data_IF_234444000880
#
_entry.id   IF_234444000880
#
_cell.length_a   1.000
_cell.length_b   1.000
_cell.length_c   1.000
_cell.angle_alpha   90.00
_cell.angle_beta   90.00
_cell.angle_gamma   90.00
#
_symmetry.space_group_name_H-M   'P 1'
#
loop_
_entity.id
_entity.type
_entity.pdbx_description
1 polymer ?
#
# COMPACT_ATOMS: atom_id res chain seq x y z
N UNK A 1 -18.08 -40.20 -6.15
CA UNK A 1 -17.34 -38.90 -4.77
C UNK A 1 -16.02 -39.48 -5.25
N UNK A 2 -15.56 -38.37 -5.68
CA UNK A 2 -14.50 -38.15 -6.01
C UNK A 2 -13.29 -37.06 -4.96
N UNK A 3 -12.56 -37.75 -4.24
CA UNK A 3 -11.73 -37.27 -3.36
C UNK A 3 -11.20 -36.17 -4.21
N UNK A 4 -10.97 -35.00 -4.29
CA UNK A 4 -10.19 -34.05 -4.88
C UNK A 4 -9.51 -33.96 -3.65
N UNK A 5 -8.10 -34.76 -4.11
CA UNK A 5 -7.07 -34.52 -3.15
C UNK A 5 -6.70 -32.82 -3.03
N UNK A 6 -6.31 -32.43 -1.56
CA UNK A 6 -6.29 -30.84 -1.56
C UNK A 6 -4.89 -30.81 -1.71
N UNK A 7 -4.31 -30.42 -2.53
CA UNK A 7 -3.16 -30.42 -3.09
C UNK A 7 -2.74 -28.55 -2.36
N UNK A 8 -1.77 -29.14 -1.07
CA UNK A 8 -1.44 -28.02 -0.12
C UNK A 8 -0.23 -27.07 -1.40
N UNK A 9 -0.59 -25.93 -2.41
CA UNK A 9 0.04 -25.52 -2.99
C UNK A 9 1.24 -24.74 -1.84
N UNK A 10 2.10 -25.18 -2.58
CA UNK A 10 3.52 -24.74 -1.34
C UNK A 10 3.52 -22.87 -2.01
N UNK A 11 2.24 -21.67 -1.23
CA UNK A 11 2.20 -20.71 -1.52
C UNK A 11 3.72 -20.13 -0.93
N UNK A 12 3.91 -20.16 -0.03
CA UNK A 12 5.34 -19.89 0.25
C UNK A 12 6.67 -19.97 -0.44
N UNK A 13 6.52 -19.46 -1.44
CA UNK A 13 7.86 -19.82 -2.01
C UNK A 13 8.90 -19.43 -1.93
N UNK A 14 10.03 -19.62 -2.46
CA UNK A 14 11.25 -18.66 -2.35
C UNK A 14 11.28 -17.05 -2.70
N UNK A 15 10.56 -16.96 -3.89
CA UNK A 15 10.34 -15.47 -4.42
C UNK A 15 9.66 -14.06 -2.86
N UNK A 16 8.44 -15.64 -2.57
CA UNK A 16 7.53 -14.62 -1.45
C UNK A 16 7.93 -14.13 -0.51
N UNK A 17 8.60 -15.53 -0.13
CA UNK A 17 9.93 -14.97 1.33
C UNK A 17 10.73 -14.28 1.21
N UNK A 18 11.42 -14.10 -0.12
CA UNK A 18 12.53 -13.27 -0.15
C UNK A 18 12.25 -11.62 -0.77
N UNK A 19 10.93 -11.23 -1.31
CA UNK A 19 10.44 -10.34 -1.60
C UNK A 19 9.67 -9.50 -0.41
N UNK A 20 9.26 -10.54 0.61
CA UNK A 20 8.27 -9.95 1.52
C UNK A 20 9.72 -9.16 2.82
N UNK A 21 11.04 -10.34 2.99
CA UNK A 21 12.02 -9.74 3.84
C UNK A 21 12.87 -8.29 2.91
N UNK A 22 13.21 -8.37 2.00
CA UNK A 22 13.06 -7.21 0.57
C UNK A 22 12.06 -5.76 1.32
N UNK A 23 11.04 -5.87 1.53
CA UNK A 23 10.15 -4.77 1.53
C UNK A 23 9.89 -4.26 3.04
N UNK A 24 10.08 -5.63 4.15
CA UNK A 24 10.17 -5.05 5.55
C UNK A 24 11.36 -4.54 5.57
N UNK A 25 12.51 -4.50 5.40
CA UNK A 25 13.79 -3.78 5.61
C UNK A 25 14.02 -2.65 4.70
N UNK A 26 12.83 -2.50 3.81
CA UNK A 26 13.03 -1.21 2.99
C UNK A 26 11.84 -0.42 3.98
N UNK A 27 10.95 -0.76 4.38
CA UNK A 27 9.97 -0.02 5.02
C UNK A 27 10.62 0.50 6.17
N UNK A 28 10.98 -0.68 7.08
CA UNK A 28 12.20 -0.20 8.09
C UNK A 28 12.83 0.83 7.88
N UNK A 29 13.44 0.75 6.90
CA UNK A 29 14.66 2.06 6.34
C UNK A 29 13.94 3.63 6.11
N UNK A 30 12.32 3.46 5.33
CA UNK A 30 11.99 4.35 5.16
C UNK A 30 10.71 4.91 6.31
N UNK A 31 10.49 4.47 7.28
CA UNK A 31 9.40 4.47 7.95
C UNK A 31 10.11 4.87 9.52
N UNK A 32 11.46 4.65 9.48
CA UNK A 32 12.78 4.80 10.47
C UNK A 32 12.98 7.55 10.10
N UNK A 33 12.94 7.09 9.10
CA UNK A 33 12.92 8.71 9.11
C UNK A 33 11.56 9.30 8.87
N UNK A 34 10.68 8.94 8.59
CA UNK A 34 8.97 9.69 8.46
C UNK A 34 8.59 10.34 9.33
N UNK A 35 8.60 10.26 10.92
CA UNK A 35 8.29 11.13 11.81
C UNK A 35 9.22 11.90 11.87
N UNK A 36 10.81 11.73 11.74
CA UNK A 36 11.60 12.58 11.98
C UNK A 36 12.07 13.43 10.48
N UNK A 37 11.69 13.57 9.88
CA UNK A 37 12.25 14.01 8.62
C UNK A 37 11.56 15.39 8.78
N UNK A 38 10.17 15.98 9.31
CA UNK A 38 9.38 17.16 9.32
C UNK A 38 10.25 17.96 10.20
N UNK A 39 10.51 17.53 10.98
CA UNK A 39 11.62 18.12 12.33
C UNK A 39 13.04 18.60 11.73
N UNK A 40 13.48 17.46 10.98
CA UNK A 40 14.78 17.92 10.42
C UNK A 40 14.72 18.91 9.48
N UNK A 41 13.66 18.55 8.72
CA UNK A 41 13.69 19.94 7.64
C UNK A 41 13.13 21.37 8.06
N UNK A 42 12.43 21.57 9.54
CA UNK A 42 12.32 22.88 10.06
C UNK A 42 13.34 23.03 10.96
N UNK A 43 13.73 22.68 11.93
CA UNK A 43 14.50 22.55 12.41
C UNK A 43 16.62 22.94 12.49
N UNK A 44 16.87 21.77 11.81
CA UNK A 44 18.03 21.73 11.27
C UNK A 44 18.30 22.36 9.90
N UNK A 45 17.28 22.31 8.91
CA UNK A 45 17.52 22.94 7.33
C UNK A 45 17.18 23.93 7.51
N UNK A 46 16.12 24.60 8.74
CA UNK A 46 15.15 26.03 8.71
C UNK A 46 14.50 26.29 7.11
N UNK A 47 14.09 24.85 6.99
CA UNK A 47 13.09 25.06 5.65
C UNK A 47 11.32 25.68 6.00
N UNK A 48 10.76 26.22 5.85
CA UNK A 48 9.56 26.65 5.85
C UNK A 48 8.81 25.35 5.59
N UNK A 49 7.44 25.23 6.74
CA UNK A 49 6.36 24.07 7.06
C UNK A 49 5.82 23.47 5.25
N UNK A 50 5.34 24.87 4.71
CA UNK A 50 4.98 24.67 3.58
C UNK A 50 5.39 24.01 2.63
N UNK A 51 7.22 23.64 2.75
CA UNK A 51 8.02 22.77 1.93
C UNK A 51 8.30 21.50 2.47
N UNK A 52 7.47 21.23 3.73
CA UNK A 52 7.59 19.68 4.02
C UNK A 52 6.33 19.19 3.37
N UNK A 53 5.21 19.69 3.51
CA UNK A 53 3.68 19.46 2.35
C UNK A 53 4.48 19.42 0.63
N UNK A 54 5.21 20.17 0.84
CA UNK A 54 5.56 20.57 -1.06
C UNK A 54 6.85 18.62 -1.46
N UNK A 55 7.27 18.91 -0.82
CA UNK A 55 7.93 17.40 -1.05
C UNK A 55 7.66 16.07 -0.64
N UNK A 56 6.59 16.05 -0.06
CA UNK A 56 5.91 14.34 0.03
C UNK A 56 4.66 14.72 -0.81
N UNK A 57 3.76 15.90 -1.44
CA UNK A 57 3.47 16.15 -2.25
C UNK A 57 3.68 15.70 -3.64
N UNK A 58 5.17 16.28 -4.08
CA UNK A 58 5.34 15.96 -5.36
C UNK A 58 6.59 14.35 -5.40
N UNK A 59 6.53 13.93 -4.26
CA UNK A 59 7.53 13.09 -4.08
C UNK A 59 6.11 11.25 -4.99
N UNK A 60 5.01 11.76 -3.93
CA UNK A 60 4.19 11.02 -4.14
C UNK A 60 3.34 10.83 -5.26
N UNK A 61 3.43 11.95 -5.75
CA UNK A 61 2.92 12.40 -7.42
C UNK A 61 3.83 11.42 -8.64
N UNK A 62 5.04 11.98 -7.89
CA UNK A 62 6.27 11.01 -8.60
C UNK A 62 5.87 9.35 -8.62
N UNK A 63 5.83 9.00 -7.58
CA UNK A 63 5.61 7.63 -6.87
C UNK A 63 3.68 7.20 -8.53
N UNK A 64 2.88 7.76 -7.83
CA UNK A 64 1.68 7.41 -8.62
C UNK A 64 2.53 7.43 -10.25
N UNK A 65 2.88 8.15 -11.26
CA UNK A 65 2.95 8.45 -12.50
C UNK A 65 3.56 7.70 -12.77
N UNK A 66 5.09 7.00 -11.91
CA UNK A 66 6.14 5.60 -12.19
C UNK A 66 5.52 4.92 -12.15
N UNK A 67 4.42 4.16 -11.31
CA UNK A 67 3.29 2.82 -11.10
C UNK A 67 3.06 2.78 -12.69
N UNK A 68 2.70 3.75 -13.19
CA UNK A 68 1.69 3.83 -14.26
C UNK A 68 2.89 2.87 -15.51
N UNK A 69 3.44 3.76 -15.75
CA UNK A 69 4.39 3.73 -16.65
C UNK A 69 5.41 2.23 -16.23
N UNK A 70 5.65 1.92 -15.16
CA UNK A 70 6.43 0.65 -14.80
C UNK A 70 5.95 -0.59 -15.01
N UNK A 71 4.23 -0.65 -14.60
CA UNK A 71 3.57 -1.74 -15.49
C UNK A 71 3.86 -2.51 -16.56
N UNK A 72 3.67 -1.95 -17.73
CA UNK A 72 4.03 -2.31 -18.92
C UNK A 72 5.31 -2.46 -18.98
N UNK A 73 6.33 -1.87 -18.53
CA UNK A 73 7.59 -2.65 -18.63
C UNK A 73 7.81 -3.81 -18.17
N UNK A 74 7.57 -4.08 -16.38
CA UNK A 74 7.51 -5.15 -15.58
C UNK A 74 6.75 -6.32 -16.99
N UNK A 75 5.51 -6.15 -17.55
CA UNK A 75 5.25 -7.37 -18.35
C UNK A 75 6.16 -7.42 -19.90
N UNK A 76 6.94 -5.99 -20.27
CA UNK A 76 8.01 -6.23 -21.24
C UNK A 76 9.31 -7.03 -21.18
N UNK A 77 9.79 -6.55 -19.80
CA UNK A 77 11.05 -6.94 -19.76
C UNK A 77 11.59 -8.00 -18.69
N UNK A 78 12.30 -8.57 -18.27
CA UNK A 78 12.31 -8.96 -16.67
C UNK A 78 12.00 -8.48 -15.52
N UNK A 79 11.28 -8.61 -14.76
CA UNK A 79 11.15 -8.21 -13.66
C UNK A 79 12.20 -7.86 -12.78
N UNK A 80 12.92 -8.88 -12.58
CA UNK A 80 14.46 -8.80 -11.11
C UNK A 80 15.01 -7.73 -11.48
N UNK A 81 15.58 -7.02 -12.94
CA UNK A 81 16.15 -5.73 -12.77
C UNK A 81 15.31 -4.26 -12.60
N UNK A 82 14.00 -4.55 -12.81
CA UNK A 82 13.20 -3.53 -12.68
C UNK A 82 13.12 -3.46 -11.27
N UNK A 83 12.70 -4.57 -10.20
CA UNK A 83 13.00 -4.48 -8.82
C UNK A 83 14.41 -4.50 -8.57
N UNK A 84 15.13 -4.69 -8.89
CA UNK A 84 16.68 -3.96 -8.46
C UNK A 84 16.78 -2.77 -8.26
N UNK A 85 16.67 -2.45 -9.87
CA UNK A 85 16.47 -0.92 -10.01
C UNK A 85 15.84 0.09 -8.83
N UNK A 86 14.50 -0.14 -8.56
CA UNK A 86 13.65 0.54 -7.59
C UNK A 86 14.00 0.72 -6.43
N UNK A 87 14.73 -0.65 -5.77
CA UNK A 87 15.25 -0.79 -4.33
C UNK A 87 16.56 0.18 -4.64
N UNK A 88 17.48 0.15 -5.44
CA UNK A 88 18.46 0.77 -5.96
C UNK A 88 18.30 2.33 -5.57
N UNK A 89 16.95 2.99 -6.66
CA UNK A 89 16.98 3.80 -6.40
C UNK A 89 16.58 4.52 -4.80
N UNK A 90 15.50 3.36 -4.36
CA UNK A 90 15.42 3.93 -2.48
C UNK A 90 16.57 4.09 -2.26
N UNK A 91 17.59 3.21 -1.85
CA UNK A 91 18.23 3.56 -1.46
C UNK A 91 19.42 5.09 -1.95
N UNK A 92 19.52 5.00 -2.70
CA UNK A 92 20.33 6.41 -3.71
C UNK A 92 19.62 7.04 -2.86
N UNK A 93 18.05 7.37 -2.94
CA UNK A 93 17.18 8.80 -2.50
C UNK A 93 17.75 8.85 -1.10
N UNK A 94 18.09 7.62 -0.22
CA UNK A 94 17.98 7.80 1.36
C UNK A 94 19.66 8.57 1.53
N UNK A 95 21.05 8.31 0.63
CA UNK A 95 22.02 8.24 1.04
C UNK A 95 21.78 10.11 0.60
N UNK A 96 20.88 9.84 -0.70
CA UNK A 96 21.07 12.02 -1.17
C UNK A 96 20.52 12.81 0.36
N UNK A 97 19.26 12.21 1.01
CA UNK A 97 18.90 12.82 1.91
C UNK A 97 19.58 12.78 3.15
N UNK A 98 20.52 11.89 3.40
CA UNK A 98 21.52 11.83 4.59
C UNK A 98 23.09 12.43 4.89
N UNK A 99 23.40 13.01 3.09
CA UNK A 99 24.09 14.26 2.79
C UNK A 99 23.77 15.76 1.95
N UNK A 100 22.49 15.89 2.30
CA UNK A 100 21.59 17.19 2.05
C UNK A 100 22.11 18.05 2.94
N UNK A 101 22.82 18.89 2.51
CA UNK A 101 23.09 20.48 3.47
C UNK A 101 21.65 21.41 3.19
N UNK A 102 20.59 20.98 2.55
CA UNK A 102 19.98 21.91 2.50
C UNK A 102 18.72 20.99 1.93
N UNK A 103 17.67 21.69 2.27
CA UNK A 103 15.93 21.06 1.89
C UNK A 103 15.89 20.60 0.29
N UNK A 104 16.54 21.81 -0.62
CA UNK A 104 16.20 20.79 -2.40
C UNK A 104 16.85 19.75 -2.38
N UNK A 105 18.24 19.66 -1.22
CA UNK A 105 18.74 18.31 -1.56
C UNK A 105 17.98 16.79 -0.83
N UNK A 106 16.93 16.96 -0.21
CA UNK A 106 16.58 16.22 0.65
C UNK A 106 14.69 16.23 -0.17
N UNK A 107 14.28 17.22 -0.51
CA UNK A 107 13.49 16.89 -2.23
C UNK A 107 14.08 16.41 -3.15
N UNK A 108 15.33 16.34 -3.77
CA UNK A 108 15.58 15.27 -4.42
C UNK A 108 15.83 14.09 -4.06
N UNK A 109 15.80 13.74 -3.02
CA UNK A 109 16.31 12.34 -2.39
C UNK A 109 14.98 11.30 -2.32
N UNK A 110 14.06 12.38 -1.58
CA UNK A 110 12.53 12.17 -1.73
C UNK A 110 12.28 11.75 -2.69
N UNK A 111 11.97 12.53 -3.59
CA UNK A 111 12.07 12.26 -5.46
C UNK A 111 12.33 10.39 -5.94
N UNK A 112 13.45 10.69 -5.54
CA UNK A 112 14.57 9.74 -6.35
C UNK A 112 13.96 8.36 -5.47
N UNK A 113 13.63 8.23 -4.32
CA UNK A 113 13.05 7.36 -3.18
C UNK A 113 11.72 7.01 -3.74
N UNK A 114 10.97 7.96 -4.21
CA UNK A 114 9.69 7.30 -4.88
C UNK A 114 9.41 7.02 -5.76
N UNK A 115 10.19 7.49 -7.07
CA UNK A 115 10.06 7.37 -8.07
C UNK A 115 10.51 5.58 -8.47
N UNK A 116 11.55 5.50 -7.18
CA UNK A 116 12.22 3.52 -7.24
C UNK A 116 10.93 2.93 -6.60
N UNK A 117 10.32 3.15 -5.75
CA UNK A 117 8.88 2.60 -5.04
C UNK A 117 7.67 2.94 -6.21
N UNK A 118 7.64 3.47 -7.44
CA UNK A 118 7.01 2.93 -8.75
C UNK A 118 7.34 2.48 -9.24
N UNK A 119 8.89 2.66 -9.65
CA UNK A 119 9.34 1.26 -10.59
C UNK A 119 9.31 -0.23 -9.78
N UNK A 120 9.43 -0.17 -8.74
CA UNK A 120 9.33 -1.48 -8.01
C UNK A 120 8.31 -2.34 -7.72
N UNK A 121 7.54 -1.19 -7.71
CA UNK A 121 5.89 -1.98 -6.94
C UNK A 121 5.06 -3.00 -7.93
N UNK A 122 4.55 -2.89 -9.46
CA UNK A 122 3.75 -3.75 -10.28
C UNK A 122 4.98 -4.74 -10.27
N UNK A 123 5.80 -4.84 -10.85
CA UNK A 123 7.02 -5.73 -11.10
C UNK A 123 6.90 -6.86 -9.89
N UNK A 124 7.25 -6.03 -9.07
CA UNK A 124 7.19 -7.19 -7.76
C UNK A 124 5.93 -7.95 -7.26
N UNK A 125 4.81 -7.01 -7.42
CA UNK A 125 3.56 -7.36 -7.07
C UNK A 125 3.23 -8.86 -8.12
N UNK A 126 3.38 -8.80 -9.68
CA UNK A 126 3.81 -9.91 -10.33
C UNK A 126 4.56 -10.50 -10.65
N UNK A 127 5.47 -10.38 -9.42
CA UNK A 127 6.36 -11.66 -9.33
C UNK A 127 6.45 -12.53 -8.28
N UNK A 128 5.58 -12.12 -7.28
CA UNK A 128 5.33 -12.25 -5.99
C UNK A 128 4.08 -13.36 -6.11
N UNK A 129 3.36 -13.58 -7.05
CA UNK A 129 2.18 -14.57 -7.46
C UNK A 129 2.50 -14.93 -8.91
N UNK A 130 3.78 -15.28 -9.47
CA UNK A 130 4.05 -16.09 -11.01
C UNK A 130 4.38 -17.56 -10.17
N UNK A 131 3.72 -18.23 -10.63
CA UNK A 131 3.49 -19.95 -10.56
C UNK A 131 2.52 -19.84 -9.14
N UNK A 132 1.68 -19.08 -8.78
CA UNK A 132 1.27 -18.96 -7.60
C UNK A 132 -0.79 -19.59 -8.35
N UNK A 133 -1.21 -20.29 -7.81
CA UNK A 133 -3.01 -20.48 -8.06
C UNK A 133 -3.77 -19.40 -7.55
N UNK A 134 -4.78 -19.33 -8.19
CA UNK A 134 -5.50 -17.83 -8.02
C UNK A 134 -5.91 -17.84 -6.43
N UNK A 135 -6.71 -19.24 -6.28
CA UNK A 135 -6.52 -19.81 -4.62
C UNK A 135 -5.78 -19.38 -3.60
N UNK A 136 -4.73 -18.82 -4.19
CA UNK A 136 -3.70 -18.65 -2.80
C UNK A 136 -2.98 -17.61 -3.11
N UNK A 137 -3.56 -16.57 -3.76
CA UNK A 137 -2.97 -15.24 -4.13
C UNK A 137 -3.37 -14.60 -2.94
N UNK A 138 -4.47 -14.04 -2.11
CA UNK A 138 -4.60 -13.49 -0.76
C UNK A 138 -4.09 -14.14 0.08
N UNK A 139 -3.23 -15.17 0.23
CA UNK A 139 -2.18 -15.70 1.18
C UNK A 139 -0.97 -15.09 0.94
N UNK A 140 -0.58 -14.70 -0.12
CA UNK A 140 0.52 -14.37 -0.83
C UNK A 140 0.80 -12.88 -0.52
N UNK A 141 -0.28 -11.96 -0.95
CA UNK A 141 -0.72 -10.62 -0.82
C UNK A 141 -0.48 -10.29 0.52
N UNK A 142 -1.50 -10.83 1.79
CA UNK A 142 -1.28 -10.84 3.44
C UNK A 142 -0.74 -11.02 3.42
N UNK A 143 0.70 -11.80 3.15
CA UNK A 143 2.11 -12.50 3.99
C UNK A 143 2.38 -11.08 3.12
N UNK A 144 3.14 -10.98 1.78
CA UNK A 144 3.35 -9.88 1.93
C UNK A 144 3.26 -8.54 2.57
N UNK A 145 1.91 -8.10 2.95
CA UNK A 145 1.99 -6.90 3.36
C UNK A 145 2.11 -6.98 4.98
N UNK A 146 1.87 -7.77 5.62
CA UNK A 146 2.18 -8.35 7.16
C UNK A 146 3.47 -8.05 7.02
N UNK A 147 4.61 -8.33 6.30
CA UNK A 147 6.24 -8.49 6.74
C UNK A 147 5.96 -6.31 6.08
N UNK A 148 5.84 -6.04 5.28
CA UNK A 148 5.38 -4.95 4.50
C UNK A 148 5.24 -4.44 6.11
N UNK A 149 4.56 -3.91 6.81
CA UNK A 149 3.85 -3.11 7.62
C UNK A 149 4.36 -3.34 8.76
N UNK A 150 5.02 -4.59 9.12
CA UNK A 150 6.14 -4.97 10.10
C UNK A 150 7.02 -3.77 9.99
N UNK A 151 7.75 -3.71 8.97
CA UNK A 151 8.31 -2.62 8.73
C UNK A 151 8.48 -1.34 8.93
N UNK A 152 7.01 -0.75 8.62
CA UNK A 152 6.15 0.33 9.51
C UNK A 152 6.14 0.45 10.73
N UNK A 153 6.15 -0.76 11.64
CA UNK A 153 5.57 -0.29 12.96
C UNK A 153 7.22 -0.74 13.67
N UNK A 154 8.30 -1.58 12.83
CA UNK A 154 9.47 -1.13 13.44
C UNK A 154 10.33 -0.06 13.22
N UNK A 155 10.10 0.46 11.74
CA UNK A 155 10.79 1.71 11.54
C UNK A 155 10.89 2.41 12.61
N UNK A 156 9.50 3.04 12.92
CA UNK A 156 9.65 4.14 13.79
C UNK A 156 9.85 4.06 15.19
N UNK A 157 9.76 2.97 15.47
CA UNK A 157 10.62 2.77 16.90
C UNK A 157 11.70 2.41 16.92
N UNK A 158 12.72 2.16 16.05
CA UNK A 158 13.94 2.55 15.40
C UNK A 158 14.46 3.81 15.80
N UNK A 159 14.01 4.43 15.06
CA UNK A 159 13.78 5.98 14.75
C UNK A 159 13.82 7.13 15.76
N UNK A 160 12.70 6.40 17.01
CA UNK A 160 12.71 6.61 18.06
C UNK A 160 13.70 6.13 19.68
N UNK A 161 13.61 5.24 19.40
CA UNK A 161 15.19 5.01 20.31
C UNK A 161 16.62 5.35 20.11
N UNK A 162 17.24 5.26 18.40
CA UNK A 162 18.04 6.13 18.12
C UNK A 162 18.11 7.80 18.43
N UNK A 163 17.35 8.37 18.30
CA UNK A 163 16.92 9.51 18.34
C UNK A 163 17.06 9.67 19.88
N UNK A 164 16.81 8.97 21.09
CA UNK A 164 17.11 9.28 22.35
C UNK A 164 18.60 8.78 22.57
N UNK A 165 18.86 7.53 21.95
CA UNK A 165 20.88 7.06 22.29
C UNK A 165 21.46 8.15 21.91
N UNK A 166 21.15 9.01 20.78
CA UNK A 166 22.29 9.77 20.20
C UNK A 166 21.75 11.17 20.42
N UNK A 167 21.63 11.45 21.62
CA UNK A 167 20.95 12.54 22.21
C UNK A 167 20.39 13.75 21.47
N UNK A 168 19.32 12.72 20.75
CA UNK A 168 18.45 13.79 20.04
C UNK A 168 18.96 14.02 18.57
N UNK A 169 20.07 13.99 18.35
CA UNK A 169 20.82 13.99 16.72
C UNK A 169 20.02 13.89 15.88
N UNK A 170 19.57 14.10 14.65
CA UNK A 170 18.54 13.61 13.59
C UNK A 170 19.68 12.67 12.68
N UNK A 171 20.88 14.07 12.29
CA UNK A 171 21.84 13.45 11.41
C UNK A 171 22.24 12.16 11.22
N UNK A 172 22.86 11.76 12.21
CA UNK A 172 23.14 10.38 11.80
C UNK A 172 22.34 8.89 12.21
N UNK A 173 21.16 9.46 11.98
CA UNK A 173 19.67 8.62 11.87
C UNK A 173 19.46 8.47 10.66
N UNK A 174 19.86 9.58 9.74
CA UNK A 174 20.02 9.36 8.00
C UNK A 174 20.58 8.46 7.48
N UNK A 175 21.67 8.48 8.13
CA UNK A 175 23.39 7.26 7.73
C UNK A 175 22.41 6.26 8.25
N UNK A 176 22.01 5.75 9.35
CA UNK A 176 21.75 4.20 9.93
C UNK A 176 20.44 3.73 8.75
N UNK A 177 19.75 4.81 8.30
CA UNK A 177 18.56 4.34 7.62
C UNK A 177 18.95 3.40 6.25
N UNK A 178 20.47 3.76 5.91
CA UNK A 178 21.20 3.72 4.52
C UNK A 178 20.75 2.24 4.78
N UNK A 179 21.43 1.62 6.02
CA UNK A 179 21.93 -0.07 6.28
C UNK A 179 20.76 -1.12 5.82
N UNK A 180 19.65 -0.45 6.46
CA UNK A 180 18.48 -1.55 6.00
C UNK A 180 17.88 -1.49 4.53
N UNK A 181 18.29 -0.24 4.30
CA UNK A 181 17.51 -0.13 2.80
C UNK A 181 18.79 -0.55 1.65
N UNK A 182 19.95 -0.61 1.85
CA UNK A 182 20.89 -0.99 0.64
C UNK A 182 20.98 -3.05 1.29
N UNK A 183 20.53 -3.47 2.46
CA UNK A 183 20.51 -4.97 2.58
C UNK A 183 19.57 -5.42 1.74
N UNK A 184 18.46 -4.29 1.59
CA UNK A 184 16.92 -5.14 0.68
C UNK A 184 17.45 -4.62 -0.88
N UNK A 185 18.45 -3.88 -1.67
CA UNK A 185 18.89 -4.29 -2.55
C UNK A 185 19.95 -5.62 -2.88
N UNK A 186 20.63 -5.68 -1.72
CA UNK A 186 21.43 -7.12 -2.13
C UNK A 186 20.59 -8.29 -2.02
N UNK A 187 19.92 -8.06 -1.11
CA UNK A 187 18.26 -9.39 -0.91
C UNK A 187 18.18 -9.76 -2.48
N UNK A 188 17.21 -8.52 -3.29
CA UNK A 188 17.09 -8.74 -4.41
C UNK A 188 17.69 -9.60 -5.25
N UNK A 189 19.23 -9.56 -5.05
CA UNK A 189 19.67 -10.70 -5.78
C UNK A 189 19.75 -12.36 -5.94
N UNK A 190 19.27 -12.37 -4.55
CA UNK A 190 18.02 -13.95 -4.52
C UNK A 190 17.09 -14.09 -5.01
N UNK A 191 16.04 -13.14 -5.77
CA UNK A 191 15.07 -13.77 -6.27
C UNK A 191 15.57 -13.93 -7.32
N UNK A 192 14.17 -15.03 -7.79
CA UNK A 192 14.80 -16.18 -9.15
C UNK A 192 13.73 -15.62 -9.82
N UNK A 193 13.61 -15.24 -11.04
CA UNK A 193 12.96 -15.35 -11.86
C UNK A 193 13.10 -16.16 -13.76
N UNK A 194 12.14 -16.88 -13.71
CA UNK A 194 12.29 -17.69 -14.31
C UNK A 194 11.75 -17.05 -15.86
N UNK A 195 12.89 -17.89 -17.19
CA UNK A 195 13.20 -16.91 -18.48
C UNK A 195 11.56 -17.34 -19.14
N UNK A 196 11.66 -15.99 -19.63
CA UNK A 196 10.20 -15.92 -20.75
C UNK A 196 10.35 -16.21 -21.33
N UNK A 197 10.03 -17.53 -21.77
CA UNK A 197 9.80 -18.13 -23.17
C UNK A 197 8.78 -17.49 -24.31
N UNK A 198 9.45 -16.92 -25.62
CA UNK A 198 9.09 -16.40 -26.64
C UNK A 198 9.74 -15.39 -27.20
N UNK A 199 9.81 -15.21 -28.88
CA UNK A 199 10.46 -13.69 -28.78
C UNK A 199 9.78 -12.36 -28.72
N UNK A 200 10.47 -11.35 -28.04
CA UNK A 200 9.93 -10.52 -27.57
C UNK A 200 8.84 -9.34 -28.76
N UNK A 201 9.14 -9.72 -30.00
CA UNK A 201 8.88 -9.08 -30.96
C UNK A 201 7.20 -9.05 -31.46
N UNK A 202 6.86 -10.51 -30.71
CA UNK A 202 5.35 -11.58 -30.94
C UNK A 202 4.59 -10.44 -29.62
N UNK A 203 5.15 -9.36 -28.91
CA UNK A 203 4.33 -9.19 -27.99
C UNK A 203 3.39 -7.73 -28.36
N UNK A 204 1.99 -8.21 -28.40
CA UNK A 204 1.10 -6.74 -28.61
C UNK A 204 1.51 -5.65 -27.83
N UNK A 205 1.51 -4.74 -28.20
CA UNK A 205 1.07 -3.19 -27.80
C UNK A 205 0.29 -3.46 -26.25
N UNK A 206 1.15 -3.03 -24.66
CA UNK A 206 0.38 -3.12 -23.42
C UNK A 206 -0.63 -2.68 -23.79
N UNK A 207 -1.00 -1.03 -24.08
CA UNK A 207 -2.09 -0.42 -24.22
C UNK A 207 -3.61 -1.16 -24.90
N UNK A 208 -2.71 -1.74 -26.08
CA UNK A 208 -3.92 -2.39 -26.76
C UNK A 208 -4.65 -3.44 -26.35
N UNK A 209 -3.72 -4.22 -25.17
CA UNK A 209 -3.75 -5.54 -24.50
C UNK A 209 -4.58 -5.51 -23.30
N UNK A 210 -4.21 -4.19 -22.32
CA UNK A 210 -5.06 -3.48 -21.89
C UNK A 210 -6.67 -3.03 -22.06
N UNK A 211 -6.85 -2.71 -23.36
CA UNK A 211 -7.93 -2.19 -23.85
C UNK A 211 -8.78 -3.24 -24.32
N UNK A 212 -8.44 -4.42 -24.38
CA UNK A 212 -8.58 -5.66 -24.77
C UNK A 212 -9.24 -6.29 -23.87
N UNK A 213 -9.02 -6.11 -22.22
CA UNK A 213 -9.63 -6.54 -21.17
C UNK A 213 -11.38 -6.79 -20.66
N UNK A 214 -11.57 -7.67 -20.26
CA UNK A 214 -13.26 -8.07 -19.76
C UNK A 214 -13.41 -6.44 -18.81
N UNK A 215 -14.79 -6.18 -19.49
CA UNK A 215 -15.17 -5.23 -18.46
C UNK A 215 -15.47 -5.59 -17.34
N UNK A 216 -15.46 -6.80 -16.79
CA UNK A 216 -15.59 -6.89 -15.50
C UNK A 216 -14.44 -6.30 -14.36
N UNK A 217 -13.05 -6.57 -15.24
CA UNK A 217 -11.45 -5.52 -15.00
C UNK A 217 -11.85 -4.46 -14.71
N UNK A 218 -12.46 -3.48 -15.78
CA UNK A 218 -12.78 -2.25 -16.02
C UNK A 218 -13.73 -1.53 -14.97
N UNK A 219 -14.71 -2.39 -14.57
CA UNK A 219 -15.50 -1.80 -13.56
C UNK A 219 -15.00 -2.12 -12.14
N UNK A 220 -13.98 -2.85 -11.99
CA UNK A 220 -13.65 -3.60 -10.54
C UNK A 220 -12.30 -1.74 -10.15
N UNK A 221 -11.19 -1.60 -11.72
CA UNK A 221 -10.60 -1.00 -11.41
C UNK A 221 -11.22 0.39 -11.14
N UNK A 222 -12.43 0.66 -11.29
CA UNK A 222 -13.22 2.16 -11.32
C UNK A 222 -13.85 2.13 -10.06
N UNK A 223 -14.37 0.73 -9.23
CA UNK A 223 -14.85 1.24 -7.86
C UNK A 223 -13.81 1.03 -6.69
N UNK A 224 -12.53 0.37 -7.21
CA UNK A 224 -11.45 0.69 -6.28
C UNK A 224 -10.91 1.92 -6.56
N UNK A 225 -10.67 2.81 -7.47
CA UNK A 225 -10.05 4.01 -7.57
C UNK A 225 -11.48 5.27 -7.31
N UNK A 226 -12.58 4.83 -7.78
CA UNK A 226 -13.70 5.96 -6.64
C UNK A 226 -13.75 5.59 -6.09
N UNK A 227 -13.22 4.36 -4.79
CA UNK A 227 -13.43 4.39 -3.46
C UNK A 227 -11.97 5.01 -3.16
N UNK A 228 -10.74 5.11 -4.04
CA UNK A 228 -9.42 6.31 -3.73
C UNK A 228 -9.85 7.59 -3.00
N UNK A 229 -10.69 7.97 -4.15
CA UNK A 229 -10.99 9.65 -4.17
C UNK A 229 -11.75 10.22 -2.95
N UNK A 230 -12.46 8.90 -1.95
CA UNK A 230 -12.89 9.28 -0.56
C UNK A 230 -11.91 8.78 0.78
N UNK A 231 -10.70 8.14 0.25
CA UNK A 231 -9.83 7.49 1.06
C UNK A 231 -8.46 8.47 0.94
N UNK A 232 -8.48 9.61 1.83
CA UNK A 232 -7.65 10.63 2.32
C UNK A 232 -6.40 10.09 2.27
N UNK A 233 -4.87 10.62 2.48
CA UNK A 233 -3.95 10.15 3.73
C UNK A 233 -3.80 10.34 4.92
N UNK A 234 -3.36 8.97 5.37
CA UNK A 234 -3.16 9.32 6.92
C UNK A 234 -2.75 10.19 7.66
N UNK A 235 -2.00 10.98 7.20
CA UNK A 235 -1.74 12.31 7.92
C UNK A 235 -2.77 13.62 7.90
N UNK A 236 -3.65 12.84 7.67
CA UNK A 236 -5.16 13.96 7.98
C UNK A 236 -5.80 13.11 9.18
N UNK A 237 -5.95 11.53 9.31
CA UNK A 237 -6.44 11.26 10.62
C UNK A 237 -5.18 11.41 11.57
N UNK A 238 -3.76 11.60 11.50
CA UNK A 238 -2.99 12.03 12.46
C UNK A 238 -3.10 13.62 12.92
N UNK A 239 -3.48 14.16 12.26
CA UNK A 239 -4.26 15.72 12.51
C UNK A 239 -5.31 15.41 13.05
N UNK A 240 -6.15 14.66 12.81
CA UNK A 240 -7.41 14.52 13.75
C UNK A 240 -6.98 14.41 14.99
N UNK A 241 -6.42 13.45 15.08
CA UNK A 241 -5.76 12.63 16.72
C UNK A 241 -5.28 14.14 17.69
N UNK A 242 -4.63 14.80 17.14
CA UNK A 242 -3.90 16.00 17.91
C UNK A 242 -4.59 17.07 18.29
N UNK A 243 -6.11 16.82 17.34
CA UNK A 243 -6.91 17.84 17.43
C UNK A 243 -8.13 17.68 18.71
N UNK A 244 -8.11 15.69 18.88
CA UNK A 244 -8.84 15.49 20.21
C UNK A 244 -8.10 15.38 21.14
N UNK A 245 -6.91 15.94 21.24
CA UNK A 245 -5.71 16.15 22.16
C UNK A 245 -5.11 15.10 22.50
N UNK A 246 -4.88 14.24 21.60
CA UNK A 246 -3.16 13.35 21.70
C UNK A 246 -1.95 13.85 21.79
N UNK A 247 -1.37 13.70 22.69
CA UNK A 247 0.23 14.72 22.63
C UNK A 247 0.90 13.71 21.24
N UNK A 248 2.04 14.79 21.15
CA UNK A 248 2.78 14.19 19.88
C UNK A 248 3.41 12.65 20.22
N UNK A 249 3.54 12.10 21.15
CA UNK A 249 4.12 10.82 21.28
C UNK A 249 2.74 9.88 21.27
N UNK A 250 1.65 10.30 21.90
CA UNK A 250 0.30 9.11 21.81
C UNK A 250 0.21 9.50 20.01
N UNK A 251 0.21 10.09 19.43
CA UNK A 251 -0.01 10.23 17.71
C UNK A 251 1.21 9.26 17.02
N UNK A 252 2.04 9.42 17.84
CA UNK A 252 3.31 8.29 16.88
C UNK A 252 2.90 7.00 17.27
N UNK A 253 2.54 6.99 18.74
CA UNK A 253 2.00 5.25 19.38
C UNK A 253 0.75 5.10 18.72
N UNK A 254 -0.22 5.88 17.79
CA UNK A 254 -1.25 5.58 17.52
C UNK A 254 -0.79 4.92 16.22
N UNK A 255 -0.32 5.86 15.30
CA UNK A 255 0.39 5.26 14.19
C UNK A 255 1.22 3.94 14.18
N UNK A 256 1.96 3.59 15.28
CA UNK A 256 2.29 2.42 15.15
C UNK A 256 1.75 1.21 15.71
N UNK A 257 0.71 1.56 16.34
CA UNK A 257 -0.86 0.78 17.25
C UNK A 257 -1.51 0.65 15.90
N UNK A 258 -2.20 1.51 15.10
CA UNK A 258 -2.87 0.72 14.18
C UNK A 258 -2.46 0.14 12.79
N UNK A 259 -0.81 0.37 12.93
CA UNK A 259 0.10 -0.20 11.86
C UNK A 259 0.26 -1.62 12.42
N UNK A 260 0.33 -1.84 13.53
CA UNK A 260 0.81 -3.49 14.08
C UNK A 260 -0.38 -4.17 13.95
N UNK A 261 -2.46 -3.31 14.55
CA UNK A 261 -3.04 -4.47 13.32
C UNK A 261 -3.36 -4.87 12.38
N UNK A 262 -2.86 -3.71 11.32
CA UNK A 262 -2.81 -3.97 10.22
C UNK A 262 -2.25 -5.03 9.75
N UNK A 263 -0.68 -4.99 10.58
CA UNK A 263 0.42 -6.10 9.84
C UNK A 263 -0.19 -7.20 10.53
N UNK A 264 -0.65 -7.95 11.34
CA UNK A 264 -1.21 -9.10 12.11
C UNK A 264 -2.54 -9.31 11.55
N UNK A 265 -3.39 -8.41 11.27
CA UNK A 265 -4.66 -8.70 10.24
C UNK A 265 -4.73 -9.07 8.79
N UNK A 266 -3.28 -8.76 8.50
CA UNK A 266 -3.52 -8.66 6.99
C UNK A 266 -3.24 -10.09 5.94
N UNK A 267 -2.61 -10.86 7.09
CA UNK A 267 -2.66 -12.55 6.65
C UNK A 267 -3.78 -13.11 6.62
N UNK A 268 -4.43 -12.75 7.87
CA UNK A 268 -5.79 -13.34 7.75
C UNK A 268 -6.88 -13.11 7.32
N UNK A 269 -6.45 -11.26 6.70
CA UNK A 269 -6.95 -11.33 5.77
C UNK A 269 -7.07 -11.54 4.29
N UNK A 270 -6.26 -11.71 4.11
CA UNK A 270 -5.83 -12.25 2.60
C UNK A 270 -6.23 -14.06 2.49
N UNK A 271 -5.69 -14.78 3.56
CA UNK A 271 -6.17 -16.04 3.65
C UNK A 271 -7.78 -16.27 3.72
N UNK A 272 -8.44 -15.37 4.19
CA UNK A 272 -9.95 -15.24 4.13
C UNK A 272 -10.49 -14.95 2.54
N UNK A 273 -9.95 -13.55 2.24
CA UNK A 273 -10.05 -13.76 0.59
C UNK A 273 -9.67 -14.48 -0.40
N UNK A 274 -9.16 -16.02 0.25
CA UNK A 274 -8.86 -17.40 -0.68
C UNK A 274 -10.16 -18.17 -0.36
N UNK A 275 -10.65 -18.00 0.60
CA UNK A 275 -11.71 -18.73 0.69
C UNK A 275 -13.12 -18.08 0.53
N UNK A 276 -13.47 -16.98 0.93
CA UNK A 276 -15.01 -16.42 0.44
C UNK A 276 -14.65 -15.41 -0.63
N UNK A 277 -15.65 -14.75 -1.62
CA UNK A 277 -15.47 -13.69 -2.44
C UNK A 277 -14.48 -12.92 -2.00
N UNK A 278 -13.41 -12.33 -2.44
CA UNK A 278 -12.89 -11.06 -2.28
C UNK A 278 -13.43 -9.30 -2.11
N UNK A 279 -14.48 -9.15 -3.21
CA UNK A 279 -15.75 -8.62 -3.13
C UNK A 279 -16.08 -8.63 -1.53
N UNK A 280 -16.51 -9.28 -0.96
CA UNK A 280 -16.97 -9.31 0.43
C UNK A 280 -16.05 -9.09 1.47
N UNK A 281 -14.93 -9.97 1.37
CA UNK A 281 -13.53 -9.34 2.37
C UNK A 281 -13.47 -7.60 2.01
N UNK A 282 -13.61 -6.88 0.61
CA UNK A 282 -12.81 -5.59 0.82
C UNK A 282 -13.84 -5.08 1.38
N UNK A 283 -15.69 -5.40 0.82
CA UNK A 283 -16.33 -4.76 1.88
C UNK A 283 -16.98 -4.45 2.76
N UNK A 284 -16.31 -6.21 4.10
CA UNK A 284 -16.58 -5.84 5.42
C UNK A 284 -15.22 -4.60 5.87
N UNK A 285 -14.17 -4.80 4.79
CA UNK A 285 -13.12 -3.89 4.94
C UNK A 285 -13.74 -2.03 4.98
N UNK A 286 -14.61 -2.04 4.23
CA UNK A 286 -15.24 -0.74 3.92
C UNK A 286 -16.18 -0.53 5.00
N UNK A 287 -16.64 -1.18 5.48
CA UNK A 287 -17.61 -0.71 6.80
C UNK A 287 -16.64 -0.60 7.80
N UNK A 288 -15.55 -1.39 8.21
CA UNK A 288 -14.99 -0.90 9.05
C UNK A 288 -14.27 0.75 8.81
N UNK A 289 -13.75 0.65 7.45
CA UNK A 289 -13.20 2.49 7.19
C UNK A 289 -14.65 3.59 7.80
N UNK A 290 -16.31 3.08 7.32
CA UNK A 290 -17.02 4.18 7.13
C UNK A 290 -17.13 4.14 8.84
N UNK A 291 -17.09 3.15 9.79
CA UNK A 291 -16.96 2.75 10.98
C UNK A 291 -16.30 4.02 12.00
N UNK A 292 -14.57 3.96 11.76
CA UNK A 292 -13.48 4.35 12.02
C UNK A 292 -13.71 5.81 11.21
N UNK A 293 -13.89 6.41 10.39
CA UNK A 293 -14.25 8.12 9.79
C UNK A 293 -15.45 8.65 10.16
N UNK A 294 -16.59 8.07 10.33
CA UNK A 294 -17.18 8.67 11.16
C UNK A 294 -17.23 8.89 12.35
N UNK A 295 -16.76 7.91 12.79
CA UNK A 295 -16.64 7.58 14.61
C UNK A 295 -15.31 8.97 15.20
N UNK A 296 -14.27 9.39 14.32
CA UNK A 296 -13.15 9.57 14.18
C UNK A 296 -14.21 11.19 13.80
N UNK A 297 -14.97 11.10 13.13
CA UNK A 297 -15.26 12.73 12.70
C UNK A 297 -16.56 13.11 13.85
N UNK A 298 -16.92 12.53 14.37
CA UNK A 298 -17.87 12.62 15.77
C UNK A 298 -17.01 12.89 17.51
N UNK A 299 -15.96 11.67 17.07
CA UNK A 299 -15.70 11.76 19.10
C UNK A 299 -14.29 12.62 19.19
N UNK A 300 -14.66 13.06 20.62
CA UNK A 300 -13.57 13.69 21.05
C UNK A 300 -13.08 13.19 22.47
N UNK A 301 -13.34 11.71 22.81
CA UNK A 301 -12.75 10.64 23.40
C UNK A 301 -11.85 10.32 23.06
N UNK A 302 -10.52 9.85 23.72
CA UNK A 302 -9.38 9.65 23.23
C UNK A 302 -9.44 7.94 23.54
N UNK A 303 -10.01 7.39 24.18
CA UNK A 303 -10.25 6.09 24.32
C UNK A 303 -11.06 5.74 23.22
N UNK A 304 -12.03 6.23 22.75
CA UNK A 304 -12.88 5.72 21.71
C UNK A 304 -11.95 5.61 20.52
N UNK A 305 -11.18 6.84 20.69
CA UNK A 305 -10.24 7.42 19.00
C UNK A 305 -9.50 6.28 18.82
N UNK A 306 -8.61 6.11 20.00
CA UNK A 306 -7.59 4.49 19.59
C UNK A 306 -8.46 3.27 19.33
N UNK A 307 -9.61 3.04 19.64
CA UNK A 307 -10.42 1.90 19.40
C UNK A 307 -10.88 1.64 17.50
N UNK A 308 -11.28 3.55 17.84
CA UNK A 308 -11.33 3.54 16.05
C UNK A 308 -10.60 3.35 15.17
N UNK A 309 -9.35 3.62 15.57
CA UNK A 309 -7.51 3.50 15.01
C UNK A 309 -6.92 1.92 14.55
N UNK A 310 -7.85 1.02 15.52
CA UNK A 310 -7.95 -0.44 15.60
C UNK A 310 -8.40 -1.08 14.40
N UNK A 311 -9.90 -0.37 14.17
CA UNK A 311 -11.17 -0.43 12.90
C UNK A 311 -10.54 0.02 12.01
N UNK A 312 -9.61 1.03 11.99
CA UNK A 312 -8.86 1.89 10.66
C UNK A 312 -7.87 0.64 9.81
N UNK A 313 -6.81 -0.38 11.20
CA UNK A 313 -6.33 -0.64 10.98
C UNK A 313 -6.42 -2.54 10.59
N UNK A 314 -7.80 -2.49 10.79
CA UNK A 314 -8.65 -3.81 10.46
C UNK A 314 -8.96 -3.18 8.65
N UNK A 315 -9.43 -2.65 7.70
CA UNK A 315 -9.95 -1.71 6.97
C UNK A 315 -8.60 -2.04 6.29
N UNK A 316 -7.11 -1.32 6.49
CA UNK A 316 -6.52 -1.61 5.57
C UNK A 316 -5.93 -2.84 5.72
N UNK A 317 -5.99 -3.67 6.42
CA UNK A 317 -5.55 -5.07 6.19
C UNK A 317 -7.03 -6.08 5.20
N UNK A 318 -7.97 -5.23 5.26
CA UNK A 318 -8.94 -6.31 4.39
C UNK A 318 -9.60 -5.77 3.44
N UNK A 319 -8.20 -4.11 2.77
CA UNK A 319 -8.49 -4.03 1.30
C UNK A 319 -7.06 -3.86 0.82
N UNK A 320 -5.91 -3.46 1.22
CA UNK A 320 -5.01 -3.15 0.31
C UNK A 320 -4.24 -4.95 -0.25
N UNK A 321 -3.85 -6.20 0.28
CA UNK A 321 -3.64 -7.51 0.04
C UNK A 321 -4.59 -7.75 -1.01
N UNK A 322 -5.79 -7.81 -0.11
CA UNK A 322 -7.10 -8.23 -0.95
C UNK A 322 -7.34 -7.48 -2.45
N UNK A 323 -7.60 -6.51 -2.49
CA UNK A 323 -8.02 -5.46 -3.78
C UNK A 323 -6.63 -5.78 -4.78
N UNK A 324 -5.36 -6.07 -4.22
CA UNK A 324 -4.09 -6.59 -5.23
C UNK A 324 -4.28 -8.26 -5.58
N UNK A 325 -4.95 -9.16 -4.93
CA UNK A 325 -5.47 -10.50 -5.19
C UNK A 325 -6.25 -10.25 -6.27
N UNK A 326 -7.57 -9.60 -5.59
CA UNK A 326 -8.59 -9.54 -6.58
C UNK A 326 -8.11 -8.54 -8.02
N UNK A 327 -7.66 -7.92 -7.78
CA UNK A 327 -7.16 -7.45 -9.44
C UNK A 327 -6.51 -8.09 -10.33
N UNK A 328 -5.80 -9.47 -9.20
CA UNK A 328 -5.05 -10.17 -9.85
C UNK A 328 -5.21 -11.53 -10.31
N UNK A 329 -7.02 -11.78 -10.30
CA UNK A 329 -7.96 -12.70 -10.88
C UNK A 329 -8.74 -12.31 -11.82
N UNK A 330 -8.28 -10.99 -12.31
CA UNK A 330 -9.27 -10.64 -12.99
C UNK A 330 -8.24 -10.43 -14.60
N UNK A 331 -6.91 -11.01 -15.04
CA UNK A 331 -5.84 -10.63 -15.80
C UNK A 331 -5.47 -11.85 -15.95
N UNK A 332 -4.92 -12.32 -17.28
CA UNK A 332 -3.96 -13.12 -17.31
C UNK A 332 -2.46 -12.77 -16.94
N UNK A 333 -1.87 -13.85 -16.75
CA UNK A 333 -0.37 -13.54 -16.31
C UNK A 333 0.50 -12.44 -17.22
N UNK A 334 0.23 -12.47 -18.08
CA UNK A 334 1.26 -11.77 -18.91
C UNK A 334 1.21 -10.48 -18.74
N UNK A 335 -0.19 -9.69 -18.52
CA UNK A 335 -0.48 -8.34 -18.28
C UNK A 335 -0.96 -8.53 -17.00
N UNK A 336 -0.03 -9.08 -16.08
CA UNK A 336 -0.19 -9.14 -13.92
C UNK A 336 0.37 -7.53 -13.70
N UNK A 337 1.61 -7.54 -14.35
CA UNK A 337 2.69 -6.32 -13.84
C UNK A 337 1.68 -4.67 -14.22
N UNK A 338 1.45 -5.18 -15.37
CA UNK A 338 0.75 -3.93 -16.00
C UNK A 338 -1.09 -3.21 -15.21
N UNK A 339 -1.28 -4.62 -14.75
CA UNK A 339 -2.84 -4.59 -14.37
C UNK A 339 -2.78 -3.83 -12.81
N UNK A 340 -1.86 -4.44 -12.04
CA UNK A 340 -1.34 -3.99 -11.61
C UNK A 340 -0.62 -2.63 -10.52
N UNK A 341 0.03 -2.13 -12.19
CA UNK A 341 0.44 -0.78 -12.30
C UNK A 341 -0.61 0.10 -12.75
N UNK A 342 -1.74 0.02 -13.58
CA UNK A 342 -2.63 0.63 -13.50
C UNK A 342 -3.43 1.02 -11.99
N UNK A 343 -3.76 -0.21 -11.23
CA UNK A 343 -4.23 -0.14 -10.08
C UNK A 343 -3.56 0.78 -8.70
N UNK A 344 -2.70 0.48 -9.17
CA UNK A 344 -2.11 1.35 -7.95
C UNK A 344 -1.69 2.38 -8.39
N UNK A 345 -1.55 3.04 -9.63
CA UNK A 345 -1.23 4.66 -10.09
C UNK A 345 -2.19 5.40 -9.96
N UNK A 346 -3.65 4.64 -10.47
CA UNK A 346 -4.70 5.20 -10.59
C UNK A 346 -5.17 5.61 -9.00
N UNK A 347 -5.33 4.58 -8.15
CA UNK A 347 -5.50 4.78 -7.09
C UNK A 347 -4.55 5.65 -5.63
N UNK A 348 -3.29 5.81 -6.53
CA UNK A 348 -2.58 6.24 -5.52
C UNK A 348 -3.01 8.47 -6.06
N UNK A 349 -3.29 8.42 -7.59
CA UNK A 349 -3.52 9.54 -8.21
C UNK A 349 -5.01 10.13 -7.02
N UNK A 350 -6.09 9.24 -7.09
CA UNK A 350 -7.62 8.98 -6.59
C UNK A 350 -6.92 9.26 -5.24
N UNK A 351 -6.32 9.25 -4.16
CA UNK A 351 -5.70 9.34 -2.87
C UNK A 351 -5.35 10.40 -2.76
N UNK A 352 -4.20 11.20 -3.34
CA UNK A 352 -3.72 12.50 -3.82
C UNK A 352 -4.81 13.44 -4.08
N UNK A 353 -5.65 13.26 -4.53
CA UNK A 353 -7.15 14.00 -4.86
C UNK A 353 -7.86 14.41 -3.37
N UNK A 354 -8.12 12.70 -3.03
CA UNK A 354 -8.83 12.65 -1.48
C UNK A 354 -8.05 13.91 -0.57
N UNK A 355 -6.52 13.65 -0.66
CA UNK A 355 -6.09 14.58 0.19
C UNK A 355 -5.93 16.10 0.30
N UNK A 356 -6.50 16.60 -1.01
CA UNK A 356 -6.48 17.41 -1.58
C UNK A 356 -7.75 18.01 -1.10
N UNK A 357 -8.78 18.01 -1.69
CA UNK A 357 -10.40 18.15 -1.26
C UNK A 357 -10.29 18.03 0.15
N UNK A 358 -10.02 17.24 1.21
CA UNK A 358 -10.04 16.78 1.95
C UNK A 358 -9.40 18.01 2.82
N UNK A 359 -8.53 17.97 2.52
CA UNK A 359 -7.61 19.46 2.95
C UNK A 359 -8.53 20.89 3.15
N UNK A 360 -8.97 21.31 1.63
CA UNK A 360 -9.57 22.48 1.70
C UNK A 360 -10.60 22.17 2.17
N UNK A 361 -11.21 21.41 2.82
CA UNK A 361 -12.91 21.41 3.91
C UNK A 361 -12.29 20.93 4.76
N UNK A 362 -11.27 20.84 5.87
CA UNK A 362 -10.39 20.26 6.94
C UNK A 362 -11.51 21.22 8.47
N UNK A 363 -11.38 22.86 7.91
CA UNK A 363 -11.72 23.28 8.71
C UNK A 363 -10.94 23.47 10.39
N UNK A 364 -11.45 24.06 11.16
CA UNK A 364 -11.15 23.84 12.54
C UNK A 364 -10.77 22.46 13.42
N UNK A 365 -11.50 21.20 12.87
CA UNK A 365 -11.40 19.95 13.27
C UNK A 365 -11.55 18.78 12.48
N UNK A 366 -11.67 18.78 11.37
CA UNK A 366 -11.66 17.93 10.18
C UNK A 366 -13.01 17.09 10.01
N UNK A 367 -13.99 17.29 10.90
CA UNK A 367 -14.94 16.77 10.98
C UNK A 367 -16.16 16.62 9.95
N UNK A 368 -15.81 17.55 9.25
CA UNK A 368 -16.92 17.46 7.74
C UNK A 368 -16.33 16.28 6.53
N UNK A 369 -14.63 16.36 6.27
CA UNK A 369 -14.05 15.58 5.15
C UNK A 369 -14.38 14.03 6.04
N UNK A 370 -14.17 13.83 7.20
CA UNK A 370 -13.82 13.00 8.00
C UNK A 370 -15.83 12.12 7.60
N UNK A 371 -16.44 12.73 8.07
CA UNK A 371 -18.00 12.37 7.85
C UNK A 371 -18.55 12.12 6.17
N UNK A 372 -17.70 13.24 5.28
CA UNK A 372 -18.22 12.52 3.90
C UNK A 372 -17.42 11.76 3.56
N UNK A 373 -16.28 10.80 3.75
CA UNK A 373 -15.42 9.85 3.57
C UNK A 373 -16.10 9.01 4.09
N UNK A 374 -16.48 8.77 5.17
CA UNK A 374 -17.27 7.37 6.31
C UNK A 374 -18.49 7.30 5.22
N UNK A 375 -19.70 7.61 5.15
CA UNK A 375 -20.61 7.80 4.61
C UNK A 375 -20.35 7.24 2.90
N UNK A 376 -19.60 8.06 2.14
CA UNK A 376 -19.18 7.41 0.66
C UNK A 376 -18.64 6.08 0.99
N UNK A 377 -17.74 5.47 1.97
CA UNK A 377 -17.11 4.39 2.02
C UNK A 377 -18.40 3.33 2.34
N UNK A 378 -19.68 3.48 3.57
CA UNK A 378 -20.41 3.16 3.58
C UNK A 378 -21.52 2.37 2.70
N UNK A 379 -21.32 3.94 1.99
CA UNK A 379 -22.24 3.30 0.28
C UNK A 379 -21.36 2.48 -0.46
N UNK A 380 -20.06 2.52 -0.78
CA UNK A 380 -18.99 1.34 -1.63
C UNK A 380 -19.18 0.11 -0.50
N UNK A 381 -19.19 0.29 0.43
CA UNK A 381 -19.51 -1.15 1.14
C UNK A 381 -21.24 -2.26 1.16
N UNK A 382 -21.87 -1.25 1.14
CA UNK A 382 -23.13 -1.77 0.79
C UNK A 382 -23.40 -1.96 -0.69
N UNK A 383 -22.82 -1.29 -1.71
CA UNK A 383 -22.76 -1.79 -3.26
C UNK A 383 -22.01 -3.04 -3.86
N UNK A 384 -20.91 -3.38 -2.52
CA UNK A 384 -20.62 -4.33 -2.82
C UNK A 384 -20.57 -5.96 -1.96
N UNK A 385 -21.18 -5.72 -0.89
CA UNK A 385 -21.71 -6.53 -0.06
C UNK A 385 -23.21 -7.17 -0.65
N UNK A 386 -23.92 -6.01 -1.26
CA UNK A 386 -25.21 -6.76 -1.70
C UNK A 386 -25.01 -7.03 -3.21
N UNK A 387 -24.35 -6.33 -3.94
CA UNK A 387 -23.75 -6.71 -5.37
C UNK A 387 -23.00 -8.96 -5.24
N UNK A 388 -22.26 -8.19 -4.35
CA UNK A 388 -22.14 -10.14 -4.10
C UNK A 388 -23.07 -10.83 -3.84
N UNK A 389 -23.88 -10.81 -2.76
CA UNK A 389 -24.88 -11.54 -2.23
C UNK A 389 -25.51 -11.76 -3.90
N UNK A 390 -26.55 -10.97 -4.25
CA UNK A 390 -27.16 -11.01 -5.98
C UNK A 390 -26.13 -12.24 -6.71
N UNK A 391 -24.78 -12.26 -6.81
CA UNK A 391 -24.33 -13.20 -7.78
C UNK A 391 -24.41 -14.68 -7.10
N UNK A 392 -24.25 -14.73 -5.79
CA UNK A 392 -24.02 -15.60 -5.77
C UNK A 392 -25.89 -17.09 -5.46
N UNK A 393 -26.51 -15.57 -5.09
CA UNK A 393 -27.96 -16.17 -5.54
C UNK A 393 -28.56 -16.83 -6.71
N UNK A 394 -27.57 -15.92 -8.27
CA UNK A 394 -28.21 -16.76 -9.29
C UNK A 394 -27.22 -17.49 -9.39
N UNK A 395 -26.16 -18.23 -9.03
CA UNK A 395 -25.43 -18.86 -9.38
C UNK A 395 -25.70 -20.51 -8.53
N UNK A 396 -26.52 -19.94 -7.35
CA UNK A 396 -27.21 -21.24 -7.00
C UNK A 396 -28.71 -22.00 -7.74
N UNK A 397 -29.53 -20.92 -7.89
CA UNK A 397 -30.50 -21.12 -8.94
C UNK A 397 -30.86 -21.69 -10.41
N UNK A 398 -29.49 -21.06 -10.74
CA UNK A 398 -28.84 -21.59 -11.74
C UNK A 398 -28.10 -23.17 -12.00
N UNK A 399 -27.72 -23.38 -10.75
CA UNK A 399 -27.61 -25.02 -10.43
C UNK A 399 -28.89 -26.02 -10.08
N UNK A 400 -29.62 -25.39 -9.03
CA UNK A 400 -30.86 -26.13 -8.71
C UNK A 400 -31.68 -26.44 -9.70
N UNK A 401 -31.52 -25.22 -11.12
CA UNK A 401 -32.31 -25.37 -12.33
C UNK A 401 -32.09 -26.65 -13.10
N UNK A 402 -30.52 -26.78 -12.99
CA UNK A 402 -29.70 -27.89 -14.45
C UNK A 402 -29.58 -29.28 -13.52
N UNK A 403 -30.21 -29.75 -12.51
CA UNK A 403 -30.38 -30.81 -11.89
C UNK A 403 -31.72 -31.11 -11.96
#
# INVERSE_FOLDING_TARGET
>A
MIVRAVHHSNWLTRNVWVLSVVSFLQDTASELLYPLLPIYLTTVLGAPPAVVGAIEGAAEGAASLTKLAAGPLGDRFTRRPLIAAGYGMAALGKVIVAVAGAWPGVLAGRVVDRLGKGVRGAPRDALLIEGIDESSRGRVFGFHRTMDTLGAVLGPLLGLAGYELLDHKIPPLLYIAIVPAVLSVLLVGLVRERPRRGPAAQRRPVAKALRGLPGRYWRVIALLVGFGVVNFPDALILLRLNEIGFSVAEVILAYVGYNLVYAVASYPAGALGDRIPKPVVFGVGLVFFAVGYIGLGITTDIVVAWLLLGLYGLFTACTDGVGKAWVSTLVPAELQSSAQGMFQGATGFAVLSAGLWAGLLWGERGQLPLLISGIAGGVFAAILLVGSIGIQIRTHTRTACAN
#
